data_IF_475961515668
#
_entry.id   IF_475961515668
#
_cell.length_a   1.000
_cell.length_b   1.000
_cell.length_c   1.000
_cell.angle_alpha   90.00
_cell.angle_beta   90.00
_cell.angle_gamma   90.00
#
_symmetry.space_group_name_H-M   'P 1'
#
loop_
_entity.id
_entity.type
_entity.pdbx_description
1 polymer ?
#
# COMPACT_ATOMS: atom_id res chain seq x y z
N UNK A 1 -10.62 12.40 12.33
CA UNK A 1 -11.35 11.63 11.72
C UNK A 1 -11.16 10.07 11.22
N UNK A 2 -12.18 9.32 10.99
CA UNK A 2 -11.80 7.63 11.02
C UNK A 2 -12.39 7.53 9.26
N UNK A 3 -11.12 7.44 8.33
CA UNK A 3 -11.37 7.02 7.35
C UNK A 3 -12.34 6.38 6.55
N UNK A 4 -13.39 6.54 5.70
CA UNK A 4 -14.44 6.11 5.72
C UNK A 4 -14.22 5.29 3.81
N UNK A 5 -14.28 3.84 4.06
CA UNK A 5 -14.28 3.21 2.90
C UNK A 5 -15.33 2.31 2.40
N UNK A 6 -15.39 2.22 1.11
CA UNK A 6 -16.52 1.88 0.47
C UNK A 6 -17.26 0.91 0.65
N UNK A 7 -16.10 0.20 0.65
CA UNK A 7 -16.24 -1.27 1.01
C UNK A 7 -14.73 -2.16 1.62
N UNK A 8 -15.29 -2.73 2.89
CA UNK A 8 -14.58 -3.49 3.55
C UNK A 8 -14.54 -5.38 3.12
N UNK A 9 -13.06 -4.98 2.87
CA UNK A 9 -13.00 -6.38 2.11
C UNK A 9 -12.72 -7.58 3.02
N UNK A 10 -11.55 -6.88 4.43
CA UNK A 10 -10.50 -7.68 5.24
C UNK A 10 -10.56 -6.81 6.20
N UNK A 11 -10.48 -7.55 7.50
CA UNK A 11 -10.23 -7.14 8.73
C UNK A 11 -9.66 -8.12 9.55
N UNK A 12 -8.37 -7.82 9.99
CA UNK A 12 -7.67 -8.93 11.28
C UNK A 12 -8.56 -8.82 11.92
N UNK A 13 -8.16 -10.45 12.71
CA UNK A 13 -8.68 -10.81 14.19
C UNK A 13 -9.21 -10.15 15.07
N UNK A 14 -7.91 -9.41 15.33
CA UNK A 14 -8.23 -8.40 16.63
C UNK A 14 -7.82 -6.61 15.98
N UNK A 15 -8.54 -6.60 14.80
CA UNK A 15 -9.16 -5.47 14.14
C UNK A 15 -8.12 -3.99 14.16
N UNK A 16 -6.69 -4.43 14.51
CA UNK A 16 -5.78 -3.50 14.29
C UNK A 16 -4.96 -3.28 12.84
N UNK A 17 -5.97 -3.98 11.80
CA UNK A 17 -5.38 -3.99 10.72
C UNK A 17 -6.83 -4.02 9.85
N UNK A 18 -7.08 -3.16 8.23
CA UNK A 18 -8.30 -2.97 7.69
C UNK A 18 -7.77 -3.07 6.57
N UNK A 19 -8.36 -3.23 5.49
CA UNK A 19 -8.39 -3.59 3.67
C UNK A 19 -9.85 -3.21 3.35
N UNK A 20 -9.87 -2.56 2.67
CA UNK A 20 -11.23 -2.11 1.51
C UNK A 20 -11.01 -0.98 0.67
N UNK A 21 -11.61 -0.76 -0.05
CA UNK A 21 -11.90 -0.14 -1.22
C UNK A 21 -12.05 1.38 -0.98
N UNK A 22 -11.53 2.29 -1.23
CA UNK A 22 -12.14 3.47 -0.95
C UNK A 22 -12.85 4.07 -1.77
N UNK A 23 -12.72 3.72 -3.23
CA UNK A 23 -13.82 4.71 -4.63
C UNK A 23 -14.95 2.63 -5.07
N UNK A 24 -16.07 2.94 -5.60
CA UNK A 24 -16.97 2.27 -5.97
C UNK A 24 -16.80 1.82 -6.99
N UNK A 25 -15.56 2.30 -7.75
CA UNK A 25 -15.00 1.66 -9.24
C UNK A 25 -13.67 0.46 -8.70
N UNK A 26 -13.72 0.80 -7.72
CA UNK A 26 -12.61 -0.59 -7.31
C UNK A 26 -11.27 -0.07 -7.41
N UNK A 27 -10.48 0.94 -7.68
CA UNK A 27 -9.63 1.51 -8.29
C UNK A 27 -8.32 1.82 -7.18
N UNK A 28 -8.40 2.11 -6.18
CA UNK A 28 -7.91 2.35 -4.98
C UNK A 28 -8.19 1.45 -3.94
N UNK A 29 -7.64 0.80 -3.36
CA UNK A 29 -7.53 -0.60 -2.07
C UNK A 29 -6.59 0.29 -0.96
N UNK A 30 -7.10 0.58 0.10
CA UNK A 30 -6.35 0.88 1.13
C UNK A 30 -6.11 -0.10 1.93
N UNK A 31 -4.98 -0.66 2.95
CA UNK A 31 -4.47 -0.68 4.27
C UNK A 31 -4.56 -0.03 5.28
N UNK A 32 -5.30 -0.01 6.09
CA UNK A 32 -5.40 0.82 7.34
C UNK A 32 -4.77 0.43 8.66
N UNK A 33 -3.64 1.06 9.13
CA UNK A 33 -3.41 0.21 10.32
C UNK A 33 -4.09 1.30 11.45
N UNK A 34 -5.01 0.72 12.50
CA UNK A 34 -5.25 1.07 13.15
C UNK A 34 -4.96 1.29 14.21
N UNK A 35 -3.87 0.12 14.67
CA UNK A 35 -3.18 -0.51 15.78
C UNK A 35 -2.01 -1.16 16.11
N UNK A 36 -1.24 -1.09 17.19
CA UNK A 36 0.04 -2.43 16.69
C UNK A 36 -0.39 -3.51 16.63
N UNK A 37 0.72 -3.73 15.46
CA UNK A 37 0.67 -5.15 14.56
C UNK A 37 1.66 -5.73 14.42
N UNK A 38 2.15 -6.11 13.60
CA UNK A 38 3.05 -7.59 14.06
C UNK A 38 3.45 -7.28 12.31
N UNK A 39 5.17 -7.92 11.51
CA UNK A 39 5.14 -8.43 10.72
C UNK A 39 4.88 -9.30 10.19
N UNK A 40 4.13 -10.36 10.77
CA UNK A 40 3.52 -11.54 10.18
C UNK A 40 2.16 -11.14 9.85
N UNK A 41 1.14 -10.23 10.52
CA UNK A 41 0.09 -9.65 10.64
C UNK A 41 0.76 -8.86 8.99
N UNK A 42 1.33 -7.72 9.08
CA UNK A 42 1.99 -7.29 6.93
C UNK A 42 1.96 -8.31 6.46
N UNK A 43 2.65 -9.53 6.42
CA UNK A 43 2.85 -10.26 5.36
C UNK A 43 1.21 -10.98 5.16
N UNK A 44 0.81 -11.64 6.29
CA UNK A 44 -0.60 -11.88 6.02
C UNK A 44 -1.96 -10.70 5.31
N UNK A 45 -1.64 -9.44 5.32
CA UNK A 45 -2.56 -8.39 5.02
C UNK A 45 -2.23 -8.18 3.76
N UNK A 46 -0.65 -8.06 3.44
CA UNK A 46 -0.16 -7.48 2.33
C UNK A 46 -0.38 -9.16 0.80
N UNK A 47 0.64 -9.89 1.46
CA UNK A 47 1.09 -11.18 0.45
C UNK A 47 -0.28 -12.00 0.44
N UNK A 48 -1.10 -12.62 1.15
CA UNK A 48 -2.46 -13.11 1.61
C UNK A 48 -3.49 -12.65 0.88
N UNK A 49 -3.83 -11.38 0.94
CA UNK A 49 -4.66 -10.71 1.06
C UNK A 49 -5.10 -9.69 -0.14
N UNK A 50 -4.12 -8.33 -0.04
CA UNK A 50 -4.52 -7.35 -0.87
C UNK A 50 -3.65 -7.83 -2.08
N UNK A 51 -2.82 -8.67 -2.56
CA UNK A 51 -2.31 -9.08 -3.67
C UNK A 51 -3.04 -9.51 -4.62
N UNK A 52 -3.74 -10.66 -3.74
CA UNK A 52 -4.48 -11.60 -4.29
C UNK A 52 -5.78 -10.82 -5.14
N UNK A 53 -5.95 -9.80 -4.04
CA UNK A 53 -7.50 -8.68 -4.55
C UNK A 53 -7.20 -7.93 -5.58
N UNK A 54 -5.75 -7.20 -5.72
CA UNK A 54 -5.36 -6.58 -6.49
C UNK A 54 -5.32 -7.51 -8.16
N UNK A 55 -4.36 -8.52 -8.01
CA UNK A 55 -4.47 -9.78 -9.47
C UNK A 55 -5.77 -9.77 -9.73
N UNK A 56 -6.84 -10.26 -8.83
CA UNK A 56 -8.24 -10.31 -9.28
C UNK A 56 -8.53 -9.58 -10.44
N UNK A 57 -8.30 -8.19 -10.19
CA UNK A 57 -8.58 -6.94 -11.08
C UNK A 57 -8.37 -6.80 -11.88
N UNK A 58 -7.17 -7.63 -12.74
CA UNK A 58 -6.24 -7.26 -13.73
C UNK A 58 -7.46 -7.77 -14.82
N UNK A 59 -7.58 -7.07 -15.64
CA UNK A 59 -6.34 -6.02 -16.13
C UNK A 59 -6.50 -4.71 -16.33
N UNK A 60 -7.49 -4.32 -14.69
CA UNK A 60 -7.44 -2.77 -14.49
C UNK A 60 -6.29 -2.60 -13.50
N UNK A 61 -5.81 -1.21 -13.87
CA UNK A 61 -4.88 -0.83 -12.64
C UNK A 61 -5.54 -0.34 -11.46
N UNK A 62 -4.83 -1.00 -10.25
CA UNK A 62 -5.42 -0.54 -9.31
C UNK A 62 -3.50 0.41 -8.69
N UNK A 63 -4.48 1.50 -7.43
CA UNK A 63 -3.69 2.05 -6.96
C UNK A 63 -3.88 1.42 -5.20
N UNK A 64 -2.30 1.73 -4.43
CA UNK A 64 -2.31 1.02 -3.29
C UNK A 64 -2.17 2.32 -2.12
N UNK A 65 -3.26 2.81 -0.94
CA UNK A 65 -2.62 3.46 0.40
C UNK A 65 -2.09 2.30 1.28
N UNK A 66 -1.00 2.93 2.05
CA UNK A 66 -0.78 2.55 2.69
C UNK A 66 -1.15 3.79 3.84
N UNK A 67 -1.77 3.66 4.87
CA UNK A 67 -2.18 4.29 6.00
C UNK A 67 -2.23 4.07 7.53
N UNK A 68 -2.14 4.94 8.36
CA UNK A 68 -2.05 4.76 10.00
C UNK A 68 -3.41 5.82 10.00
N UNK A 69 -3.85 4.87 11.56
CA UNK A 69 -4.67 6.08 12.27
C UNK A 69 -3.65 6.79 12.97
N UNK A 70 -4.60 8.07 13.44
CA UNK A 70 -3.69 8.83 14.65
C UNK A 70 -3.08 7.97 15.66
N UNK A 71 -3.51 7.29 16.26
CA UNK A 71 -3.02 6.35 17.39
C UNK A 71 -2.26 4.94 17.01
N UNK A 72 -2.00 4.74 15.46
CA UNK A 72 -1.91 3.41 15.47
C UNK A 72 -0.11 3.85 15.73
N UNK A 73 0.54 2.95 15.88
CA UNK A 73 1.95 2.85 15.87
C UNK A 73 2.74 2.44 14.56
N UNK A 74 3.62 3.28 14.48
CA UNK A 74 4.10 2.95 12.91
C UNK A 74 4.69 1.65 12.59
N UNK A 75 5.60 1.67 13.63
CA UNK A 75 6.66 0.37 13.58
C UNK A 75 6.09 -1.04 13.88
N UNK A 76 5.85 -2.31 12.88
CA UNK A 76 5.44 -3.86 13.20
C UNK A 76 6.15 -4.38 14.45
N UNK A 77 5.73 -5.20 15.46
CA UNK A 77 6.40 -5.42 16.43
C UNK A 77 6.64 -6.93 15.87
N UNK A 78 7.71 -7.56 16.63
CA UNK A 78 8.18 -8.86 16.78
C UNK A 78 8.25 -9.66 15.00
N UNK A 79 8.40 -11.03 14.97
CA UNK A 79 8.69 -11.26 13.97
C UNK A 79 10.03 -11.09 13.14
N UNK A 80 10.35 -11.33 11.95
CA UNK A 80 11.30 -11.62 11.34
C UNK A 80 11.42 -10.07 10.19
N UNK A 81 11.79 -9.01 10.71
CA UNK A 81 11.10 -7.87 9.58
C UNK A 81 12.03 -8.23 8.45
N UNK A 82 13.17 -8.78 7.69
CA UNK A 82 13.80 -8.86 6.71
C UNK A 82 13.15 -10.35 5.93
N UNK A 83 12.66 -11.19 6.44
CA UNK A 83 12.16 -12.30 5.89
C UNK A 83 10.51 -11.34 5.47
N UNK A 84 9.76 -11.10 5.68
CA UNK A 84 8.56 -10.18 5.90
C UNK A 84 8.94 -9.93 4.54
N UNK A 85 9.60 -8.27 4.37
CA UNK A 85 9.77 -7.37 3.49
C UNK A 85 10.09 -8.62 2.24
N UNK A 86 10.96 -9.38 2.62
CA UNK A 86 11.15 -10.07 1.53
C UNK A 86 10.07 -10.64 0.54
N UNK A 87 9.46 -11.25 1.43
CA UNK A 87 8.40 -12.05 0.70
C UNK A 87 7.27 -10.48 0.16
N UNK A 88 6.70 -10.03 0.87
CA UNK A 88 6.21 -8.67 0.09
C UNK A 88 6.95 -8.23 -1.67
N UNK A 89 8.06 -8.28 -1.10
CA UNK A 89 8.72 -7.46 -2.49
C UNK A 89 8.78 -8.48 -3.39
N UNK A 90 8.91 -9.79 -3.32
CA UNK A 90 8.69 -10.87 -4.02
C UNK A 90 7.29 -11.58 -5.24
N UNK A 91 6.18 -10.80 -4.46
CA UNK A 91 4.67 -11.01 -4.91
C UNK A 91 4.19 -9.87 -5.82
N UNK A 92 5.03 -8.44 -6.04
CA UNK A 92 4.24 -7.57 -6.64
C UNK A 92 3.59 -7.53 -7.75
N UNK A 93 2.04 -6.83 -7.68
CA UNK A 93 1.23 -7.40 -8.76
C UNK A 93 1.28 -6.61 -9.86
N UNK A 94 1.20 -7.53 -11.22
CA UNK A 94 1.58 -6.96 -12.19
C UNK A 94 0.66 -5.72 -12.71
N UNK A 95 -0.64 -5.37 -11.91
CA UNK A 95 -1.27 -4.05 -12.51
C UNK A 95 -1.35 -3.45 -11.40
N UNK A 96 -0.80 -3.89 -9.95
CA UNK A 96 -0.81 -2.56 -9.24
C UNK A 96 0.43 -1.28 -9.83
N UNK A 97 -0.40 -0.37 -9.66
CA UNK A 97 0.46 0.73 -10.30
C UNK A 97 1.18 1.94 -9.85
N UNK A 98 0.65 1.94 -8.77
CA UNK A 98 1.13 3.16 -7.28
C UNK A 98 0.80 2.62 -6.52
N UNK A 99 1.59 2.80 -5.52
CA UNK A 99 1.59 2.38 -3.65
C UNK A 99 2.10 3.72 -3.19
N UNK A 100 1.19 4.42 -2.53
CA UNK A 100 1.52 5.37 -1.56
C UNK A 100 1.42 4.97 0.04
N UNK A 101 2.51 5.46 0.66
CA UNK A 101 2.73 5.10 1.83
C UNK A 101 2.48 6.65 2.48
N UNK A 102 0.94 6.99 3.45
CA UNK A 102 0.89 8.13 4.36
C UNK A 102 1.87 7.94 5.63
N UNK A 103 2.15 9.27 6.15
CA UNK A 103 2.18 9.19 7.41
C UNK A 103 3.45 8.35 7.70
N UNK A 104 4.28 7.73 7.54
CA UNK A 104 5.57 7.00 7.75
C UNK A 104 6.28 7.45 8.98
N UNK A 105 6.70 6.92 9.56
CA UNK A 105 8.35 7.50 10.33
C UNK A 105 9.82 7.52 9.18
N UNK A 106 10.60 8.00 9.24
CA UNK A 106 11.26 8.55 9.12
C UNK A 106 12.80 6.84 8.77
N UNK A 107 12.23 6.25 9.95
CA UNK A 107 12.58 4.98 10.28
C UNK A 107 12.28 3.71 9.22
N UNK A 108 10.92 4.11 8.83
CA UNK A 108 10.49 3.21 8.04
C UNK A 108 10.60 3.67 6.60
N UNK A 109 10.72 4.68 6.41
CA UNK A 109 11.50 5.50 5.01
C UNK A 109 12.40 4.84 4.86
N UNK A 110 13.28 4.99 5.46
CA UNK A 110 15.38 5.03 5.81
C UNK A 110 14.90 3.09 5.63
N UNK A 111 14.12 2.31 6.18
CA UNK A 111 14.40 0.81 6.36
C UNK A 111 13.66 0.68 4.51
N UNK A 112 12.62 1.22 4.29
CA UNK A 112 11.95 0.78 2.69
C UNK A 112 13.34 1.26 1.42
N UNK A 113 13.93 2.47 2.32
CA UNK A 113 14.66 2.98 0.74
C UNK A 113 15.84 1.70 1.10
N UNK A 114 16.72 1.31 1.79
CA UNK A 114 17.66 0.25 2.01
C UNK A 114 17.15 -0.54 1.19
N UNK A 115 16.22 -1.15 1.61
CA UNK A 115 15.50 -2.63 0.99
C UNK A 115 15.14 -2.53 -0.33
N UNK A 116 14.68 -1.48 -0.68
CA UNK A 116 14.62 -0.71 -2.44
C UNK A 116 16.19 -1.19 -2.98
N UNK A 117 17.10 -1.13 -2.48
CA UNK A 117 18.53 -0.63 -3.01
C UNK A 117 19.12 -1.93 -2.57
N UNK A 118 18.87 -2.93 -2.23
CA UNK A 118 19.32 -4.11 -1.77
C UNK A 118 18.89 -5.00 -2.45
N UNK A 119 17.72 -5.35 -2.91
CA UNK A 119 17.12 -5.75 -4.21
C UNK A 119 17.19 -5.40 -5.18
N UNK A 120 17.98 -4.75 -5.67
CA UNK A 120 18.43 -3.43 -6.84
C UNK A 120 17.03 -3.88 -7.77
N UNK A 121 16.11 -3.69 -7.25
CA UNK A 121 14.91 -3.55 -7.96
C UNK A 121 14.14 -2.05 -8.36
N UNK A 122 15.57 -1.26 -9.30
CA UNK A 122 15.64 -0.08 -9.64
C UNK A 122 14.52 0.85 -10.20
N UNK A 123 13.43 -0.47 -10.82
CA UNK A 123 12.27 0.13 -11.39
C UNK A 123 11.07 0.29 -10.03
N UNK A 124 11.23 0.08 -9.49
CA UNK A 124 10.39 -0.02 -8.08
C UNK A 124 9.98 0.97 -7.43
N UNK A 125 11.05 1.65 -7.17
CA UNK A 125 11.35 3.30 -7.17
C UNK A 125 11.07 3.83 -7.10
N UNK A 126 9.99 3.86 -8.81
CA UNK A 126 8.91 5.11 -9.54
C UNK A 126 7.41 4.52 -8.91
N UNK A 127 7.48 3.61 -8.59
CA UNK A 127 5.75 3.33 -8.21
C UNK A 127 5.72 3.60 -6.51
N UNK A 128 6.50 3.68 -5.72
CA UNK A 128 6.37 3.57 -4.28
C UNK A 128 6.24 5.07 -4.09
N UNK A 129 5.27 5.99 -3.51
CA UNK A 129 5.34 7.34 -2.89
C UNK A 129 5.03 7.63 -1.58
N UNK A 130 5.85 8.42 -0.62
CA UNK A 130 5.97 8.62 0.69
C UNK A 130 5.25 9.96 0.48
N UNK A 131 4.22 10.51 1.13
CA UNK A 131 3.28 11.42 1.69
C UNK A 131 2.59 11.49 3.42
N UNK A 132 2.15 13.31 3.53
CA UNK A 132 2.27 13.32 4.96
C UNK A 132 1.06 13.08 5.49
N UNK A 133 -0.24 13.24 3.94
CA UNK A 133 -1.98 12.78 4.02
C UNK A 133 -2.39 12.32 3.76
N UNK A 134 -3.32 11.89 3.78
CA UNK A 134 -4.30 11.07 3.04
C UNK A 134 -4.81 11.98 1.66
N UNK A 135 -5.28 13.38 2.13
CA UNK A 135 -5.95 13.80 0.96
C UNK A 135 -4.62 13.96 -0.33
N UNK A 136 -3.76 14.12 0.58
CA UNK A 136 -2.33 14.36 -0.65
C UNK A 136 -2.17 12.92 -1.38
N UNK A 137 -2.31 11.99 -0.83
CA UNK A 137 -2.57 10.49 -1.20
C UNK A 137 -3.09 10.33 -2.50
N UNK A 138 -4.56 10.93 -2.16
CA UNK A 138 -5.58 10.87 -3.43
C UNK A 138 -5.10 11.53 -4.63
N UNK A 139 -4.49 13.02 -4.33
CA UNK A 139 -3.84 13.91 -5.17
C UNK A 139 -2.89 13.18 -6.28
N UNK A 140 -1.72 12.69 -5.56
CA UNK A 140 -1.37 11.62 -6.58
C UNK A 140 -1.54 10.49 -7.22
N UNK A 141 -2.27 9.90 -6.30
CA UNK A 141 -3.39 9.02 -7.40
C UNK A 141 -4.29 9.67 -8.82
N UNK A 142 -5.05 11.22 -8.47
CA UNK A 142 -5.55 11.84 -9.32
C UNK A 142 -4.52 11.78 -10.67
N UNK A 143 -3.09 12.29 -10.09
CA UNK A 143 -2.23 13.25 -11.26
C UNK A 143 -1.86 12.00 -12.12
N UNK A 144 -1.85 10.77 -10.91
CA UNK A 144 -1.20 9.65 -12.23
C UNK A 144 -1.95 8.86 -13.19
N UNK A 145 -3.50 8.80 -12.72
CA UNK A 145 -4.69 8.72 -13.55
C UNK A 145 -4.79 9.83 -14.79
N UNK A 146 -4.37 10.82 -14.63
CA UNK A 146 -4.85 12.21 -15.52
C UNK A 146 -2.98 11.59 -16.78
N UNK A 147 -1.71 11.38 -15.76
CA UNK A 147 -0.75 11.46 -16.85
C UNK A 147 -1.59 10.15 -17.58
N UNK A 148 -1.48 8.63 -17.23
CA UNK A 148 -1.37 7.33 -18.27
C UNK A 148 -2.54 7.80 -18.72
N UNK A 149 -3.96 8.80 -18.94
CA UNK A 149 -5.14 8.88 -19.98
C UNK A 149 -4.08 10.26 -20.20
N UNK A 150 -3.26 11.15 -20.55
CA UNK A 150 -2.65 11.97 -21.24
C UNK A 150 -1.35 10.85 -22.43
N UNK A 151 -0.65 9.45 -22.21
CA UNK A 151 0.24 9.23 -22.39
C UNK A 151 -0.75 8.18 -23.29
N UNK A 152 -1.44 7.43 -23.33
CA UNK A 152 -2.68 7.02 -24.33
C UNK A 152 -3.20 7.18 -24.96
N UNK A 153 -3.62 8.83 -25.28
CA UNK A 153 -3.60 9.30 -25.95
C UNK A 153 -3.02 9.92 -27.14
N UNK A 154 -1.56 9.89 -26.89
CA UNK A 154 -0.48 10.44 -27.51
C UNK A 154 0.36 9.55 -28.50
N UNK A 155 -0.15 8.20 -27.95
CA UNK A 155 0.32 7.25 -29.10
C UNK A 155 -0.20 6.10 -30.03
#
# INVERSE_FOLDING_TARGET
MSLQLDQIVWESERKHLRIGWYDPEQTILVLQVLDRWTWEEATVSIVNVMNPLIVAKAPQPVYTIITHDRYARFAPRGGNALSALRQMMQTDPPNEVLAIFVRQSDVIRTFLDVIVRLYKTANKTAKHRFVETFEEALAQVAEHKAQAARSAQAG
#
